data_IF_949561394271
#
_entry.id   IF_949561394271
#
_cell.length_a   1.000
_cell.length_b   1.000
_cell.length_c   1.000
_cell.angle_alpha   90.00
_cell.angle_beta   90.00
_cell.angle_gamma   90.00
#
_symmetry.space_group_name_H-M   'P 1'
#
loop_
_entity.id
_entity.type
_entity.pdbx_description
1 polymer ?
#
# COMPACT_ATOMS: atom_id res chain seq x y z
N UNK A 1 13.67 -26.72 14.47
CA UNK A 1 13.76 -25.30 14.83
C UNK A 1 14.96 -23.84 13.85
N UNK A 2 16.12 -24.43 14.07
CA UNK A 2 17.09 -23.61 13.29
C UNK A 2 16.90 -23.80 12.01
N UNK A 3 16.44 -25.10 10.91
CA UNK A 3 16.86 -25.16 9.79
C UNK A 3 15.23 -23.80 9.33
N UNK A 4 14.52 -23.75 9.76
CA UNK A 4 13.08 -22.72 9.65
C UNK A 4 13.48 -21.23 9.77
N UNK A 5 14.14 -20.95 10.32
CA UNK A 5 14.78 -19.77 11.04
C UNK A 5 15.79 -19.33 9.72
N UNK A 6 16.81 -20.22 9.26
CA UNK A 6 17.79 -19.92 8.16
C UNK A 6 17.46 -19.98 7.16
N UNK A 7 16.48 -20.82 6.56
CA UNK A 7 15.71 -20.44 5.21
C UNK A 7 14.90 -19.14 5.00
N UNK A 8 14.31 -18.83 6.05
CA UNK A 8 13.48 -17.18 5.82
C UNK A 8 14.56 -16.06 5.89
N UNK A 9 15.68 -16.53 6.77
CA UNK A 9 16.67 -15.64 6.39
C UNK A 9 17.46 -15.75 5.40
N UNK A 10 17.39 -16.74 4.23
CA UNK A 10 18.00 -16.68 3.20
C UNK A 10 17.23 -15.95 2.30
N UNK A 11 16.29 -16.21 2.61
CA UNK A 11 14.69 -16.34 1.55
C UNK A 11 14.36 -14.24 1.38
N UNK A 12 14.90 -14.16 2.83
CA UNK A 12 15.05 -12.06 3.11
C UNK A 12 16.02 -11.78 1.87
N UNK A 13 17.14 -12.40 2.57
CA UNK A 13 18.43 -11.67 1.87
C UNK A 13 18.08 -12.18 -0.30
N UNK A 14 17.80 -13.22 -0.24
CA UNK A 14 17.81 -12.84 -1.79
C UNK A 14 16.57 -11.79 -2.16
N UNK A 15 15.28 -12.21 -1.82
CA UNK A 15 14.41 -10.65 -1.81
C UNK A 15 15.11 -9.66 -1.90
N UNK A 16 15.94 -8.77 -0.78
CA UNK A 16 16.87 -7.78 -0.55
C UNK A 16 17.88 -8.06 -1.66
N UNK A 17 18.23 -8.69 -2.49
CA UNK A 17 19.18 -8.53 -3.39
C UNK A 17 18.55 -8.30 -4.55
N UNK A 18 17.39 -8.99 -4.89
CA UNK A 18 16.82 -8.54 -5.96
C UNK A 18 15.98 -7.33 -6.33
N UNK A 19 15.57 -6.48 -4.66
CA UNK A 19 15.18 -5.61 -5.05
C UNK A 19 16.28 -4.90 -5.22
N UNK A 20 17.66 -4.49 -5.08
CA UNK A 20 18.30 -3.82 -5.37
C UNK A 20 19.09 -3.62 -7.04
N UNK A 21 19.15 -5.10 -7.66
CA UNK A 21 19.16 -5.56 -8.66
C UNK A 21 17.95 -4.90 -10.01
N UNK A 22 16.69 -4.99 -9.18
CA UNK A 22 15.20 -4.45 -9.77
C UNK A 22 14.59 -3.34 -9.14
N UNK A 23 15.26 -1.86 -9.42
CA UNK A 23 14.89 -0.57 -9.05
C UNK A 23 13.46 -0.36 -9.25
N UNK A 24 12.74 -0.13 -8.24
CA UNK A 24 10.98 0.13 -8.32
C UNK A 24 11.34 1.11 -9.53
N UNK A 25 12.10 2.18 -9.70
CA UNK A 25 11.54 3.48 -10.39
C UNK A 25 11.29 2.57 -12.08
N UNK A 26 12.43 1.89 -12.52
CA UNK A 26 12.04 1.39 -13.70
C UNK A 26 11.01 0.03 -13.70
N UNK A 27 10.57 -0.36 -12.78
CA UNK A 27 8.97 -0.97 -13.25
C UNK A 27 8.42 0.11 -13.18
N UNK A 28 8.11 1.24 -12.24
CA UNK A 28 7.05 1.55 -12.67
C UNK A 28 7.10 2.66 -14.17
N UNK A 29 8.10 3.30 -14.26
CA UNK A 29 8.58 3.82 -15.47
C UNK A 29 8.09 2.82 -16.78
N UNK A 30 8.39 1.32 -16.76
CA UNK A 30 8.11 0.73 -17.79
C UNK A 30 6.40 0.44 -18.19
N UNK A 31 5.61 0.96 -17.51
CA UNK A 31 4.22 0.95 -17.29
C UNK A 31 3.64 2.55 -17.29
N UNK A 32 4.24 3.48 -16.71
CA UNK A 32 4.04 4.82 -16.31
C UNK A 32 4.62 5.95 -17.49
N UNK A 33 4.36 6.58 -18.60
CA UNK A 33 4.96 6.87 -19.30
C UNK A 33 4.84 8.63 -18.81
N UNK A 34 6.29 9.35 -18.24
CA UNK A 34 6.20 10.60 -17.75
C UNK A 34 6.52 9.86 -16.25
N UNK A 35 6.16 11.51 -15.07
CA UNK A 35 5.79 11.78 -14.28
C UNK A 35 7.12 11.03 -13.06
N UNK A 36 8.42 11.30 -13.61
CA UNK A 36 9.72 11.11 -13.35
C UNK A 36 9.62 11.41 -11.79
N UNK A 37 9.17 12.90 -11.42
CA UNK A 37 8.82 13.07 -10.29
C UNK A 37 8.21 12.65 -8.85
N UNK A 38 7.23 12.09 -9.01
CA UNK A 38 6.43 11.14 -8.57
C UNK A 38 7.37 9.93 -8.37
N UNK A 39 7.68 9.22 -9.65
CA UNK A 39 8.21 8.07 -9.43
C UNK A 39 9.41 7.70 -8.41
N UNK A 40 10.41 8.87 -8.99
CA UNK A 40 11.26 9.13 -7.85
C UNK A 40 10.64 9.29 -6.28
N UNK A 41 10.15 10.17 -5.92
CA UNK A 41 9.93 10.27 -4.64
C UNK A 41 9.15 9.15 -3.65
N UNK A 42 8.44 8.93 -4.53
CA UNK A 42 7.52 7.09 -4.35
C UNK A 42 8.54 6.50 -3.62
N UNK A 43 9.36 5.99 -5.10
CA UNK A 43 10.51 5.02 -5.02
C UNK A 43 11.53 4.97 -3.66
N UNK A 44 11.88 6.18 -3.47
CA UNK A 44 12.72 6.76 -2.57
C UNK A 44 12.48 6.50 -1.18
N UNK A 45 11.31 7.16 -0.67
CA UNK A 45 10.28 6.66 0.29
C UNK A 45 10.18 5.03 0.43
N UNK A 46 9.42 4.47 -0.22
CA UNK A 46 9.98 2.86 -0.38
C UNK A 46 10.74 1.97 0.01
N UNK A 47 12.20 2.41 -0.41
CA UNK A 47 13.53 2.50 -0.06
C UNK A 47 13.74 2.66 1.18
N UNK A 48 13.45 3.85 1.46
CA UNK A 48 14.12 3.90 2.98
C UNK A 48 12.94 3.42 3.73
N UNK A 49 11.83 2.99 3.85
CA UNK A 49 11.09 2.01 4.89
C UNK A 49 11.52 0.93 4.19
N UNK A 50 11.68 0.01 3.50
CA UNK A 50 12.23 -1.38 3.31
C UNK A 50 14.21 -1.62 4.19
N UNK A 51 14.60 -0.52 4.42
CA UNK A 51 15.80 -0.31 4.56
C UNK A 51 15.84 -0.33 6.21
N UNK A 52 14.90 0.10 6.97
CA UNK A 52 14.80 0.32 8.14
C UNK A 52 14.85 1.64 8.39
N UNK A 53 14.93 2.44 7.61
CA UNK A 53 15.33 3.71 7.78
C UNK A 53 14.10 5.42 8.10
N UNK A 54 12.65 4.11 7.93
CA UNK A 54 11.53 5.35 8.49
C UNK A 54 10.76 4.56 9.54
N UNK A 55 10.47 5.36 9.97
CA UNK A 55 9.54 5.03 11.26
C UNK A 55 8.51 3.38 11.09
N UNK A 56 8.68 3.18 11.96
CA UNK A 56 7.84 1.58 11.73
C UNK A 56 5.90 1.53 12.32
N UNK A 57 6.01 2.80 13.24
CA UNK A 57 4.88 2.55 13.78
C UNK A 57 3.71 3.52 13.24
N UNK A 58 3.93 4.19 11.62
CA UNK A 58 3.62 5.46 10.92
C UNK A 58 3.96 4.71 9.33
N UNK A 59 2.46 4.68 9.01
CA UNK A 59 2.63 4.18 7.38
C UNK A 59 3.41 5.58 6.45
N UNK A 60 3.48 5.12 5.13
CA UNK A 60 3.87 5.51 4.13
C UNK A 60 2.54 6.35 3.70
N UNK A 61 2.43 7.59 3.72
CA UNK A 61 1.31 8.45 3.00
C UNK A 61 1.62 9.20 2.11
N UNK A 62 1.29 9.12 0.78
CA UNK A 62 1.35 10.10 -0.04
C UNK A 62 -0.26 10.95 -0.50
N UNK A 63 0.01 12.21 -1.06
CA UNK A 63 -0.76 12.50 -1.78
C UNK A 63 -0.49 13.00 -3.70
N UNK A 64 -1.54 12.38 -4.58
CA UNK A 64 -1.30 12.69 -5.86
C UNK A 64 -2.29 13.84 -6.16
N UNK A 65 -1.36 14.66 -6.60
CA UNK A 65 -2.72 15.91 -6.90
C UNK A 65 -1.92 16.41 -8.55
N UNK A 66 -3.13 16.33 -9.20
CA UNK A 66 -3.20 16.44 -10.93
C UNK A 66 -4.49 16.77 -11.53
N UNK A 67 -4.62 16.69 -12.82
CA UNK A 67 -6.13 16.58 -13.46
C UNK A 67 -6.54 14.95 -13.85
N UNK A 68 -7.65 14.87 -14.05
CA UNK A 68 -8.46 13.72 -14.43
C UNK A 68 -7.32 13.05 -15.41
N UNK A 69 -7.66 11.62 -14.76
CA UNK A 69 -6.91 10.85 -16.32
C UNK A 69 -4.83 10.59 -16.64
N UNK A 70 -4.13 11.42 -15.71
CA UNK A 70 -2.68 11.77 -16.05
C UNK A 70 -1.83 10.49 -15.23
N UNK A 71 -2.95 9.30 -14.47
CA UNK A 71 -1.92 7.99 -13.86
C UNK A 71 -2.08 8.13 -12.72
N UNK A 72 -2.69 9.14 -11.75
CA UNK A 72 -2.42 8.84 -10.44
C UNK A 72 -2.72 7.60 -9.63
N UNK A 73 -4.20 7.17 -10.13
CA UNK A 73 -4.61 6.13 -8.95
C UNK A 73 -3.38 4.71 -10.38
N UNK A 74 -3.36 4.40 -11.36
CA UNK A 74 -2.47 3.76 -11.84
C UNK A 74 -0.69 3.80 -11.07
N UNK A 75 -0.48 5.08 -10.63
CA UNK A 75 0.53 4.66 -9.57
C UNK A 75 0.52 4.06 -8.57
N UNK A 76 -0.88 4.12 -7.92
CA UNK A 76 -1.05 3.89 -6.91
C UNK A 76 -1.06 2.18 -7.11
N UNK A 77 -1.97 1.77 -7.98
CA UNK A 77 -2.07 0.44 -8.21
C UNK A 77 -0.90 -0.80 -8.63
N UNK A 78 0.30 0.37 -9.16
CA UNK A 78 1.36 0.03 -9.53
C UNK A 78 2.62 -0.63 -8.43
N UNK A 79 2.20 0.72 -7.24
CA UNK A 79 2.76 0.01 -6.35
C UNK A 79 2.31 -0.57 -5.22
N UNK A 80 1.09 -1.17 -5.37
CA UNK A 80 0.27 -2.12 -4.65
C UNK A 80 0.60 -3.62 -5.06
N UNK A 81 0.89 -3.81 -6.62
CA UNK A 81 1.25 -4.93 -6.75
C UNK A 81 3.10 -5.79 -6.94
N UNK A 82 3.43 -3.92 -6.50
CA UNK A 82 5.12 -4.08 -6.23
C UNK A 82 5.29 -4.47 -5.07
N UNK A 83 4.54 -4.04 -3.81
CA UNK A 83 4.62 -4.23 -2.85
C UNK A 83 3.95 -5.83 -2.23
N UNK A 84 3.07 -6.08 -3.01
CA UNK A 84 2.54 -7.15 -2.59
C UNK A 84 1.96 -8.37 -3.81
N UNK A 85 3.28 -8.79 -4.23
CA UNK A 85 2.90 -9.27 -5.69
C UNK A 85 1.95 -10.60 -5.75
N UNK A 86 1.45 -11.19 -4.62
CA UNK A 86 1.34 -12.39 -4.43
C UNK A 86 -0.39 -11.95 -3.89
N UNK A 87 -0.60 -10.62 -3.75
CA UNK A 87 -1.95 -10.48 -3.14
C UNK A 87 -2.59 -9.21 -3.99
N UNK A 88 -3.83 -9.61 -4.80
CA UNK A 88 -3.88 -8.74 -5.82
C UNK A 88 -4.81 -7.66 -4.83
N UNK A 89 -5.51 -8.69 -3.60
CA UNK A 89 -6.65 -7.77 -2.87
C UNK A 89 -5.97 -6.54 -2.32
N UNK A 90 -4.67 -6.28 -1.76
CA UNK A 90 -3.68 -5.57 -1.00
C UNK A 90 -4.13 -3.97 -1.52
N UNK A 91 -4.53 -3.56 -2.91
CA UNK A 91 -4.95 -2.94 -3.73
C UNK A 91 -6.71 -2.24 -3.42
N UNK A 92 -6.70 -1.75 -2.02
CA UNK A 92 -7.86 -1.54 -1.46
C UNK A 92 -8.23 0.09 -2.73
N UNK A 93 -8.94 -0.35 -3.26
CA UNK A 93 -9.98 1.03 -4.16
C UNK A 93 -11.45 1.50 -2.74
N UNK A 94 -11.52 2.78 -3.26
CA UNK A 94 -12.32 3.33 -1.89
C UNK A 94 -13.04 4.91 -2.93
N UNK A 95 -14.35 4.46 -3.02
CA UNK A 95 -14.61 5.72 -4.01
C UNK A 95 -15.16 6.81 -2.74
N UNK A 96 -14.52 8.11 -2.56
CA UNK A 96 -15.25 9.52 -1.16
C UNK A 96 -16.04 9.90 -1.32
N UNK A 97 -16.20 10.01 -2.80
CA UNK A 97 -17.84 10.16 -3.43
C UNK A 97 -19.11 9.62 -3.02
N UNK A 98 -18.39 8.46 -1.90
CA UNK A 98 -19.57 7.44 -1.56
C UNK A 98 -19.65 7.49 0.44
N UNK A 99 -18.71 8.65 0.43
CA UNK A 99 -18.88 8.89 2.12
C UNK A 99 -19.13 10.63 2.12
N UNK A 100 -19.78 10.89 1.59
CA UNK A 100 -20.08 12.29 2.12
C UNK A 100 -20.76 12.75 3.14
N UNK A 101 -21.81 11.87 3.84
CA UNK A 101 -22.57 12.20 4.95
C UNK A 101 -21.96 11.41 6.53
N UNK A 102 -22.34 11.80 7.71
CA UNK A 102 -21.86 11.50 8.63
C UNK A 102 -22.36 10.03 8.96
N UNK A 103 -22.79 9.65 8.59
CA UNK A 103 -23.90 8.03 8.64
C UNK A 103 -22.86 6.67 7.56
N UNK A 104 -22.99 7.63 6.43
CA UNK A 104 -21.68 6.54 5.48
C UNK A 104 -20.30 6.36 5.98
N UNK A 105 -20.17 7.20 6.65
CA UNK A 105 -18.85 7.19 7.76
C UNK A 105 -18.73 5.82 8.48
N UNK A 106 -19.51 6.10 9.13
CA UNK A 106 -19.57 5.33 10.30
C UNK A 106 -19.88 3.53 9.68
N UNK A 107 -20.15 3.14 8.25
CA UNK A 107 -20.33 2.19 7.59
C UNK A 107 -18.82 1.82 7.17
N UNK A 108 -17.85 3.03 6.77
CA UNK A 108 -16.74 3.01 6.59
C UNK A 108 -15.56 2.85 7.22
N UNK A 109 -15.44 3.04 8.60
CA UNK A 109 -14.71 2.14 9.96
C UNK A 109 -15.44 1.48 11.11
N UNK A 110 -16.28 1.58 10.91
CA UNK A 110 -17.13 0.82 12.19
C UNK A 110 -18.43 1.46 12.69
N UNK A 111 -19.59 0.75 12.85
CA UNK A 111 -19.96 1.91 13.97
C UNK A 111 -19.71 1.94 15.26
N UNK A 112 -20.06 2.82 15.80
CA UNK A 112 -19.46 3.54 17.61
C UNK A 112 -20.00 2.28 18.47
N UNK A 113 -19.12 2.46 19.54
CA UNK A 113 -19.90 1.83 20.57
C UNK A 113 -21.03 2.10 20.71
N UNK A 114 -22.12 0.77 21.18
CA UNK A 114 -23.68 1.56 21.44
C UNK A 114 -24.48 1.09 20.15
N UNK A 115 -23.85 1.48 19.03
CA UNK A 115 -24.46 1.30 17.90
C UNK A 115 -24.77 -0.07 17.17
N UNK A 116 -25.90 -0.56 16.40
CA UNK A 116 -25.81 -1.40 16.28
C UNK A 116 -24.60 -1.73 14.94
N UNK A 117 -24.50 -2.96 14.93
CA UNK A 117 -22.79 -2.96 14.20
C UNK A 117 -21.78 -2.63 14.99
N UNK A 118 -21.70 -2.31 15.92
CA UNK A 118 -20.36 -2.24 16.86
C UNK A 118 -19.44 -3.53 16.60
N UNK A 119 -19.87 -4.61 16.69
CA UNK A 119 -18.84 -5.95 16.59
C UNK A 119 -18.42 -6.27 15.21
N UNK A 120 -19.00 -5.71 14.19
CA UNK A 120 -18.97 -5.77 12.58
C UNK A 120 -18.08 -4.74 12.00
N UNK A 121 -16.59 -4.93 12.11
CA UNK A 121 -16.07 -3.73 11.63
C UNK A 121 -16.26 -3.36 10.55
N UNK A 122 -15.87 -2.19 10.36
CA UNK A 122 -16.14 -1.28 9.29
C UNK A 122 -15.47 -1.61 7.71
N UNK A 123 -15.79 -1.51 6.39
CA UNK A 123 -15.36 -1.78 5.28
C UNK A 123 -13.75 -1.28 4.70
N UNK A 124 -13.34 -0.74 5.50
CA UNK A 124 -12.02 -0.49 5.41
C UNK A 124 -11.03 -1.25 6.49
N UNK A 125 -11.51 -1.32 7.62
CA UNK A 125 -11.30 -1.77 8.98
C UNK A 125 -11.25 -3.47 8.65
N UNK A 126 -12.00 -4.06 8.32
CA UNK A 126 -12.26 -5.59 7.81
C UNK A 126 -11.17 -5.79 6.84
N UNK A 127 -10.94 -4.86 5.09
CA UNK A 127 -9.72 -5.50 4.60
C UNK A 127 -8.83 -5.15 4.74
N UNK A 128 -8.09 -4.17 6.06
CA UNK A 128 -6.68 -3.89 6.48
C UNK A 128 -6.71 -5.63 7.37
N UNK A 129 -7.20 -6.11 7.87
CA UNK A 129 -7.20 -7.37 8.60
C UNK A 129 -6.96 -8.27 8.11
N UNK A 130 -7.60 -8.47 6.34
CA UNK A 130 -7.67 -9.68 5.78
C UNK A 130 -5.82 -9.14 5.16
N UNK A 131 -5.58 -7.63 5.17
CA UNK A 131 -3.98 -7.56 4.23
C UNK A 131 -3.41 -6.71 5.15
N UNK A 132 -2.72 -7.02 6.00
CA UNK A 132 -1.73 -5.76 6.63
C UNK A 132 -0.68 -5.69 6.07
#
# INVERSE_FOLDING_TARGET
KESADEFLEDKRKREREHRLLHPLEGKLQSVIVGQLGPIQTVASAIRRKQNGWADDEHPLVFMFLGSSGVGKTELAKQLAKHLHPDKPEAFVRLDLSEFQSKHEVAKFIGSPPGYIGYEEGGQLTEKLKECP
#
